data_IF_249506193522
#
_entry.id   IF_249506193522
#
_cell.length_a   1.000
_cell.length_b   1.000
_cell.length_c   1.000
_cell.angle_alpha   90.00
_cell.angle_beta   90.00
_cell.angle_gamma   90.00
#
_symmetry.space_group_name_H-M   'P 1'
#
loop_
_entity.id
_entity.type
_entity.pdbx_description
1 polymer ?
#
# COMPACT_ATOMS: atom_id res chain seq x y z
N UNK A 1 21.51 -15.37 -10.94
CA UNK A 1 20.95 -13.89 -10.04
C UNK A 1 20.21 -12.71 -10.54
N UNK A 2 18.81 -12.46 -9.76
CA UNK A 2 18.23 -11.48 -10.43
C UNK A 2 18.76 -10.05 -10.31
N UNK A 3 18.73 -9.17 -11.22
CA UNK A 3 19.47 -7.94 -11.14
C UNK A 3 18.49 -6.84 -10.23
N UNK A 4 18.96 -6.68 -8.98
CA UNK A 4 18.34 -5.93 -8.50
C UNK A 4 17.57 -4.70 -8.89
N UNK A 5 18.91 -4.18 -9.23
CA UNK A 5 19.05 -2.84 -9.96
C UNK A 5 18.30 -2.65 -11.27
N UNK A 6 18.08 -3.37 -12.15
CA UNK A 6 17.21 -3.12 -13.09
C UNK A 6 15.90 -3.24 -12.97
N UNK A 7 15.63 -4.68 -12.21
CA UNK A 7 13.92 -4.73 -11.43
C UNK A 7 13.35 -3.54 -10.91
N UNK A 8 14.12 -2.63 -9.98
CA UNK A 8 14.19 -1.60 -9.07
C UNK A 8 13.71 -0.24 -10.28
N UNK A 9 14.62 -0.17 -10.98
CA UNK A 9 14.40 1.14 -12.02
C UNK A 9 13.40 0.92 -13.09
N UNK A 10 13.14 -0.83 -13.32
CA UNK A 10 11.68 -0.81 -14.31
C UNK A 10 10.65 -0.52 -13.33
N UNK A 11 10.45 -0.95 -12.09
CA UNK A 11 9.21 -0.24 -10.80
C UNK A 11 9.13 0.81 -10.71
N UNK A 12 10.14 1.92 -10.57
CA UNK A 12 10.61 3.15 -10.69
C UNK A 12 9.72 3.74 -12.01
N UNK A 13 10.78 3.75 -13.24
CA UNK A 13 9.68 3.95 -14.51
C UNK A 13 8.42 3.94 -14.46
N UNK A 14 7.68 2.56 -14.30
CA UNK A 14 6.27 2.26 -14.58
C UNK A 14 5.35 3.36 -13.44
N UNK A 15 6.25 3.21 -12.02
CA UNK A 15 5.05 4.50 -11.23
C UNK A 15 5.21 5.24 -11.07
N UNK A 16 5.55 5.96 -12.22
CA UNK A 16 5.62 7.64 -13.09
C UNK A 16 4.38 7.72 -13.43
N UNK A 17 3.35 6.79 -13.81
CA UNK A 17 1.85 6.55 -14.66
C UNK A 17 1.06 6.71 -13.39
N UNK A 18 1.70 6.60 -11.78
CA UNK A 18 0.36 6.82 -10.91
C UNK A 18 0.74 7.75 -10.28
N UNK A 19 2.02 8.26 -10.00
CA UNK A 19 2.72 9.34 -8.95
C UNK A 19 3.85 10.09 -9.55
N UNK A 20 3.92 11.35 -8.87
CA UNK A 20 4.92 11.85 -9.26
C UNK A 20 6.24 11.43 -8.21
N UNK A 21 7.50 11.28 -8.23
CA UNK A 21 8.80 11.40 -7.30
C UNK A 21 8.30 12.03 -5.93
N UNK A 22 8.05 11.78 -5.22
CA UNK A 22 8.23 12.57 -3.78
C UNK A 22 9.73 12.80 -3.95
N UNK A 23 9.81 13.81 -2.89
CA UNK A 23 10.77 14.92 -3.15
C UNK A 23 11.91 14.21 -2.03
N UNK A 24 13.57 14.45 -2.16
CA UNK A 24 14.09 13.96 -1.22
C UNK A 24 14.89 15.54 -0.71
N UNK A 25 14.77 15.90 0.87
CA UNK A 25 14.68 17.12 1.48
C UNK A 25 15.94 17.12 2.45
N UNK A 26 16.59 17.85 2.44
CA UNK A 26 17.18 17.76 3.65
C UNK A 26 16.46 18.36 5.03
N UNK A 27 16.95 17.72 5.93
CA UNK A 27 16.44 18.87 7.52
C UNK A 27 17.61 19.25 8.29
N UNK A 28 17.24 20.66 7.84
CA UNK A 28 17.94 21.57 8.70
C UNK A 28 18.39 21.37 10.46
N UNK A 29 17.28 21.50 10.96
CA UNK A 29 16.91 21.15 12.05
C UNK A 29 17.68 19.34 12.55
N UNK A 30 17.48 18.52 12.18
CA UNK A 30 18.02 16.90 12.20
C UNK A 30 19.52 17.06 11.66
N UNK A 31 19.94 17.70 10.53
CA UNK A 31 21.16 18.38 10.39
C UNK A 31 22.20 18.82 11.35
N UNK A 32 21.64 19.95 11.89
CA UNK A 32 22.09 20.92 13.09
C UNK A 32 22.36 19.66 14.52
N UNK A 33 21.52 19.44 14.58
CA UNK A 33 21.79 18.67 15.59
C UNK A 33 22.44 17.25 16.03
N UNK A 34 22.66 17.00 15.21
CA UNK A 34 23.13 15.55 14.41
C UNK A 34 24.52 15.76 14.15
N UNK A 35 25.11 17.08 13.93
CA UNK A 35 26.79 17.74 12.94
C UNK A 35 26.80 16.67 11.88
N UNK A 36 25.93 16.10 11.07
CA UNK A 36 25.24 15.26 9.55
C UNK A 36 24.09 16.02 8.35
N UNK A 37 24.82 15.35 7.85
CA UNK A 37 23.94 15.72 6.15
C UNK A 37 22.47 14.57 6.39
N UNK A 38 21.36 15.07 7.07
CA UNK A 38 19.82 14.33 7.51
C UNK A 38 19.44 14.83 5.80
N UNK A 39 19.01 13.97 5.44
CA UNK A 39 18.10 13.87 4.59
C UNK A 39 16.82 13.05 4.11
N UNK A 40 15.18 13.83 4.06
CA UNK A 40 14.15 12.75 4.24
C UNK A 40 13.58 12.43 2.89
N UNK A 41 13.36 11.36 2.69
CA UNK A 41 12.41 11.16 2.02
C UNK A 41 10.95 11.39 1.92
N UNK A 42 10.45 12.11 1.27
CA UNK A 42 9.18 12.74 2.08
C UNK A 42 7.90 11.93 1.26
N UNK A 43 7.82 10.28 1.76
CA UNK A 43 6.82 9.47 1.68
C UNK A 43 5.64 9.61 1.50
N UNK A 44 5.19 10.29 3.11
CA UNK A 44 3.89 10.78 3.58
C UNK A 44 3.38 12.06 2.45
N UNK A 45 4.32 13.05 1.36
CA UNK A 45 3.48 13.49 0.29
C UNK A 45 3.18 12.65 -0.83
N UNK A 46 3.45 11.70 -0.55
CA UNK A 46 2.50 10.39 -1.56
C UNK A 46 1.12 10.44 -1.89
N UNK A 47 0.44 9.73 -2.74
CA UNK A 47 -1.22 9.75 -2.59
C UNK A 47 -1.77 9.12 -1.44
N UNK A 48 -1.04 8.42 -1.07
CA UNK A 48 -1.80 7.68 0.25
C UNK A 48 -0.69 7.92 1.47
N UNK A 49 -0.02 9.06 1.43
CA UNK A 49 1.16 9.61 2.19
C UNK A 49 1.97 8.40 3.40
N UNK A 50 2.56 7.44 2.61
CA UNK A 50 3.18 6.33 2.62
C UNK A 50 3.32 5.66 1.39
N UNK A 51 5.55 5.20 1.80
CA UNK A 51 5.85 4.30 0.74
C UNK A 51 5.50 2.80 0.39
N UNK A 52 4.14 2.54 1.32
CA UNK A 52 3.50 0.92 1.09
C UNK A 52 2.26 0.87 -0.16
N UNK A 53 2.42 2.27 -0.85
CA UNK A 53 1.72 2.50 -2.72
C UNK A 53 2.97 2.07 -3.48
N UNK A 54 3.73 1.85 -3.11
CA UNK A 54 5.22 1.60 -4.17
C UNK A 54 5.29 0.11 -4.18
N UNK A 55 5.11 -0.52 -2.90
CA UNK A 55 4.97 -2.36 -3.18
C UNK A 55 3.65 -2.68 -3.31
N UNK A 56 2.74 -2.29 -3.06
CA UNK A 56 1.51 -2.54 -3.54
C UNK A 56 1.04 -2.57 -5.31
N UNK A 57 1.51 -1.13 -5.56
CA UNK A 57 1.52 -1.20 -7.38
C UNK A 57 2.56 -2.46 -8.38
N UNK A 58 3.68 -2.24 -7.39
CA UNK A 58 4.56 -2.65 -7.58
C UNK A 58 4.27 -4.53 -7.92
N UNK A 59 3.26 -4.97 -7.33
CA UNK A 59 2.57 -6.30 -7.00
C UNK A 59 1.94 -6.14 -8.34
N UNK A 60 0.67 -5.60 -7.54
CA UNK A 60 -0.69 -5.59 -7.97
C UNK A 60 -0.29 -5.64 -9.87
N UNK A 61 1.04 -5.05 -10.39
CA UNK A 61 0.48 -4.37 -11.62
C UNK A 61 0.95 -5.78 -12.41
N UNK A 62 1.96 -6.61 -11.78
CA UNK A 62 2.23 -7.82 -12.27
C UNK A 62 1.05 -9.12 -13.10
N UNK A 63 -0.21 -8.64 -11.91
CA UNK A 63 -1.27 -9.43 -12.30
C UNK A 63 -2.35 -8.90 -12.52
N UNK A 64 -2.22 -7.59 -13.49
CA UNK A 64 -3.15 -6.77 -13.74
C UNK A 64 -4.53 -7.94 -14.74
N UNK A 65 -4.20 -9.09 -15.02
CA UNK A 65 -5.44 -10.11 -15.48
C UNK A 65 -6.47 -10.58 -14.38
N UNK A 66 -5.54 -10.26 -12.93
CA UNK A 66 -6.62 -10.98 -11.92
C UNK A 66 -7.79 -10.02 -11.84
N UNK A 67 -9.12 -10.67 -11.36
CA UNK A 67 -10.20 -10.41 -11.09
C UNK A 67 -10.34 -9.37 -9.84
N UNK A 68 -9.50 -9.77 -9.34
CA UNK A 68 -9.59 -9.20 -7.54
C UNK A 68 -8.36 -9.37 -6.83
N UNK A 69 -8.20 -8.64 -5.84
CA UNK A 69 -7.01 -8.90 -4.85
C UNK A 69 -7.31 -8.90 -3.71
N UNK A 70 -6.94 -9.49 -2.28
CA UNK A 70 -6.92 -9.55 -1.43
C UNK A 70 -5.86 -9.29 -0.09
N UNK A 71 -6.22 -8.80 0.77
CA UNK A 71 -4.94 -8.78 1.59
C UNK A 71 -5.81 -8.67 3.10
N UNK A 72 -4.85 -8.70 4.45
CA UNK A 72 -5.13 -8.95 5.70
C UNK A 72 -4.44 -7.52 5.98
N UNK A 73 -4.55 -6.12 6.60
CA UNK A 73 -4.12 -5.18 7.04
C UNK A 73 -4.76 -4.22 7.36
N UNK A 74 -4.76 -3.41 8.47
CA UNK A 74 -5.56 -2.09 8.94
C UNK A 74 -4.59 -0.97 9.00
N UNK A 75 -3.57 -0.80 8.21
CA UNK A 75 -2.88 0.11 8.03
C UNK A 75 -2.32 0.90 6.71
N UNK A 76 -0.83 1.44 6.28
CA UNK A 76 -0.97 1.58 5.48
C UNK A 76 -0.60 0.80 3.76
N UNK A 77 -0.62 -0.60 4.25
CA UNK A 77 -0.64 -1.52 3.31
C UNK A 77 -2.32 -1.31 2.25
N UNK A 78 -3.19 -1.86 3.64
CA UNK A 78 -4.59 -1.15 3.08
C UNK A 78 -4.74 -0.41 2.06
N UNK A 79 -4.18 0.95 2.97
CA UNK A 79 -4.75 2.05 2.06
C UNK A 79 -3.77 2.09 0.78
N UNK A 80 -2.26 1.40 0.68
CA UNK A 80 -1.97 1.27 -1.10
C UNK A 80 -2.74 0.41 -1.44
N UNK A 81 -3.06 -0.87 -1.27
CA UNK A 81 -3.75 -1.70 -2.05
C UNK A 81 -5.12 -1.67 -2.66
N UNK A 82 -5.75 -0.44 -1.65
CA UNK A 82 -7.04 0.25 -1.98
C UNK A 82 -7.06 1.44 -3.09
N UNK A 83 -6.52 2.26 -2.83
CA UNK A 83 -5.56 2.90 -3.60
C UNK A 83 -5.28 2.39 -5.30
N UNK A 84 -4.53 1.02 -5.33
CA UNK A 84 -4.83 0.65 -6.71
C UNK A 84 -5.36 -0.27 -6.94
N UNK A 85 -6.39 -0.61 -6.22
CA UNK A 85 -7.60 -1.54 -6.65
C UNK A 85 -8.51 -0.35 -7.42
N UNK A 86 -8.96 0.69 -7.16
CA UNK A 86 -9.05 2.21 -7.80
C UNK A 86 -8.50 2.22 -9.14
N UNK A 87 -7.06 2.31 -9.22
CA UNK A 87 -6.41 2.92 -10.27
C UNK A 87 -6.27 1.86 -10.91
N UNK A 88 -6.44 0.15 -10.72
CA UNK A 88 -6.52 -0.58 -11.89
C UNK A 88 -7.91 -0.60 -12.53
N UNK A 89 -9.04 -0.43 -11.71
CA UNK A 89 -10.15 -0.59 -11.51
C UNK A 89 -10.34 -2.26 -11.52
N UNK A 90 -9.96 -2.62 -10.70
CA UNK A 90 -9.67 -3.95 -10.50
C UNK A 90 -10.50 -4.61 -8.55
N UNK A 91 -11.27 -5.49 -8.14
CA UNK A 91 -12.14 -5.95 -7.26
C UNK A 91 -11.08 -5.64 -6.07
N UNK A 92 -11.27 -5.47 -4.57
CA UNK A 92 -10.27 -5.37 -3.51
C UNK A 92 -11.51 -6.17 -2.47
N UNK A 93 -10.61 -6.99 -2.06
CA UNK A 93 -11.37 -7.66 -0.68
C UNK A 93 -10.06 -7.41 0.87
N UNK A 94 -10.40 -5.92 1.24
CA UNK A 94 -9.40 -6.09 2.57
C UNK A 94 -10.00 -6.43 3.75
N UNK A 95 -9.24 -7.71 4.88
CA UNK A 95 -9.59 -7.87 5.93
C UNK A 95 -8.92 -7.21 7.24
N UNK A 96 -9.78 -6.80 7.92
CA UNK A 96 -9.45 -5.85 8.97
C UNK A 96 -9.82 -6.39 10.56
N UNK A 97 -9.04 -6.41 11.90
CA UNK A 97 -10.00 -6.74 12.66
C UNK A 97 -10.86 -5.76 13.27
N UNK A 98 -11.57 -6.38 13.51
CA UNK A 98 -13.17 -5.35 14.38
C UNK A 98 -12.71 -4.16 15.12
N UNK A 99 -11.26 -4.65 16.51
CA UNK A 99 -10.90 -3.76 16.66
C UNK A 99 -9.63 -2.46 16.10
N UNK A 100 -10.19 -2.54 14.78
CA UNK A 100 -9.53 -1.21 13.72
C UNK A 100 -10.12 0.07 14.11
N UNK A 101 -9.42 0.97 14.40
CA UNK A 101 -9.75 2.56 14.75
C UNK A 101 -10.95 2.58 13.36
N UNK A 102 -12.31 3.32 13.53
CA UNK A 102 -12.84 3.63 12.44
C UNK A 102 -12.37 4.40 11.52
N UNK A 103 -11.38 5.70 11.54
CA UNK A 103 -10.69 6.41 11.34
C UNK A 103 -9.74 6.13 9.85
N UNK A 104 -9.51 4.62 10.48
CA UNK A 104 -8.64 4.34 9.30
C UNK A 104 -8.93 3.49 8.40
N UNK A 105 -10.36 2.18 9.04
CA UNK A 105 -11.21 1.61 8.00
C UNK A 105 -12.08 3.00 7.10
N UNK A 106 -12.02 4.17 7.25
CA UNK A 106 -12.65 5.49 6.78
C UNK A 106 -11.40 5.53 4.92
N UNK A 107 -10.54 5.73 5.91
CA UNK A 107 -9.94 6.42 5.03
C UNK A 107 -9.06 5.63 4.25
N UNK A 108 -9.29 4.04 4.18
CA UNK A 108 -9.10 2.92 3.36
C UNK A 108 -10.28 3.01 2.42
N UNK A 109 -11.73 3.10 2.90
CA UNK A 109 -12.62 3.28 2.30
C UNK A 109 -12.42 4.32 1.03
N UNK A 110 -11.97 5.67 1.73
CA UNK A 110 -12.03 6.90 0.66
C UNK A 110 -10.82 6.55 -0.33
N UNK A 111 -9.62 6.26 0.01
CA UNK A 111 -8.89 5.56 -1.55
C UNK A 111 -9.35 4.51 -2.13
N UNK A 112 -9.92 3.69 -1.99
CA UNK A 112 -10.44 2.55 -2.57
C UNK A 112 -11.85 2.57 -3.52
N UNK A 113 -13.21 3.79 -2.68
CA UNK A 113 -14.07 3.97 -3.41
C UNK A 113 -15.02 2.77 -3.35
N UNK A 114 -15.80 2.52 -4.45
CA UNK A 114 -16.48 1.33 -4.70
C UNK A 114 -15.66 0.19 -5.42
N UNK A 115 -14.56 -0.11 -5.59
CA UNK A 115 -13.54 -1.03 -6.00
C UNK A 115 -12.68 -1.36 -4.97
N UNK A 116 -13.47 -1.32 -3.36
CA UNK A 116 -13.15 -2.50 -2.75
C UNK A 116 -14.19 -2.86 -1.50
N UNK A 117 -13.72 -3.63 -0.87
CA UNK A 117 -14.90 -4.30 0.34
C UNK A 117 -13.52 -4.25 1.40
N UNK A 118 -14.43 -4.18 2.40
CA UNK A 118 -13.96 -3.93 3.98
C UNK A 118 -14.26 -4.86 4.98
N UNK A 119 -13.79 -6.10 4.93
CA UNK A 119 -14.58 -7.23 5.94
C UNK A 119 -13.89 -7.27 7.54
N UNK A 120 -14.50 -6.96 8.52
CA UNK A 120 -14.11 -6.46 9.86
C UNK A 120 -14.38 -8.07 10.19
N UNK A 121 -13.25 -8.83 11.09
CA UNK A 121 -13.37 -10.31 11.60
C UNK A 121 -11.81 -10.36 12.25
N UNK A 122 -12.40 -11.01 13.30
CA UNK A 122 -11.32 -11.49 14.25
C UNK A 122 -10.45 -10.43 15.00
N UNK A 123 -10.58 -10.49 16.65
CA UNK A 123 -10.18 -9.26 17.37
C UNK A 123 -8.30 -9.08 16.98
N UNK A 124 -7.80 -10.22 16.27
CA UNK A 124 -6.33 -9.83 15.57
C UNK A 124 -5.74 -9.79 14.15
N UNK A 125 -4.46 -9.57 14.02
CA UNK A 125 -4.71 -9.74 12.68
C UNK A 125 -4.32 -11.18 12.28
N UNK A 126 -3.48 -11.91 12.93
CA UNK A 126 -3.82 -13.30 12.57
C UNK A 126 -5.09 -14.11 12.22
N UNK A 127 -6.05 -13.75 12.99
CA UNK A 127 -7.33 -13.82 12.23
C UNK A 127 -7.69 -13.75 10.82
N UNK A 128 -7.55 -12.16 10.62
CA UNK A 128 -7.74 -11.91 8.85
C UNK A 128 -6.96 -12.31 7.96
N UNK A 129 -5.53 -12.74 8.89
CA UNK A 129 -4.96 -13.68 7.83
C UNK A 129 -5.47 -15.25 7.33
N UNK A 130 -5.96 -15.82 8.36
CA UNK A 130 -6.60 -16.94 8.13
C UNK A 130 -7.57 -17.04 7.40
N UNK A 131 -8.82 -15.95 7.42
CA UNK A 131 -9.41 -15.66 6.24
C UNK A 131 -9.29 -15.76 5.41
N UNK A 132 -8.05 -14.56 5.07
CA UNK A 132 -7.30 -14.42 3.56
C UNK A 132 -7.19 -16.33 2.93
N UNK A 133 -6.08 -16.86 3.41
CA UNK A 133 -6.15 -18.14 3.57
C UNK A 133 -7.35 -18.67 2.71
N UNK A 134 -8.35 -19.20 3.59
CA UNK A 134 -9.53 -19.57 3.26
C UNK A 134 -9.88 -19.27 2.04
N UNK A 135 -10.19 -18.05 1.75
CA UNK A 135 -10.83 -17.46 0.46
C UNK A 135 -9.86 -17.80 -0.61
N UNK A 136 -8.54 -17.88 -0.57
CA UNK A 136 -7.62 -17.26 -2.00
C UNK A 136 -7.75 -19.26 -1.93
N UNK A 137 -7.97 -20.41 -0.93
CA UNK A 137 -7.78 -21.87 -1.39
C UNK A 137 -9.25 -22.32 -2.43
N UNK A 138 -9.99 -21.46 -2.21
CA UNK A 138 -11.36 -21.66 -2.85
C UNK A 138 -11.32 -20.69 -4.08
N UNK A 139 -10.74 -19.86 -4.78
CA UNK A 139 -9.90 -19.19 -6.04
C UNK A 139 -9.39 -20.07 -6.91
#
# INVERSE_FOLDING_TARGET
>A
MRNFTALADQAEKAIREVFSPTPLQRNEYLSALYGAEIWLKREDLSPVRSYKLRGAFNAMRKFSDKKAFVCASAGNHAQGVAFMCRQLQVNGIIFMPVTTPQQKIQKTQIFGGEFIEIRLTGDYFDDCFEDVRMLCSHC
#
